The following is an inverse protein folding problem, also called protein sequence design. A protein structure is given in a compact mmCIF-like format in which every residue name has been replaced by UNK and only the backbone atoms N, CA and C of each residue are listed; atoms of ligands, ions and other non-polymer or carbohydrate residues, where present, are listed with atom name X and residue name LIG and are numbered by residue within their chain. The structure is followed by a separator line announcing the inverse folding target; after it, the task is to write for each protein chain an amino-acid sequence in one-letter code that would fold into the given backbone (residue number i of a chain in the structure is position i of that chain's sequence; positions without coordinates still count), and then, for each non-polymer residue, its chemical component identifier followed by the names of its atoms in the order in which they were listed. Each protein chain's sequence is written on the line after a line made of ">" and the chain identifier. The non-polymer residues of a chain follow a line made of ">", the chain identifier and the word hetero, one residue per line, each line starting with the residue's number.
data_IF_213257444662
#
_entry.id   IF_213257444662
#
_cell.length_a   1.000
_cell.length_b   1.000
_cell.length_c   1.000
_cell.angle_alpha   90.00
_cell.angle_beta   90.00
_cell.angle_gamma   90.00
#
_symmetry.space_group_name_H-M   'P 1'
#
loop_
_entity.id
_entity.type
_entity.pdbx_description
1 polymer ?
2 polymer ?
3 water ?
#
# COMPACT_ATOMS: atom_id res chain seq x y z
N UNK A 25 -27.33 4.51 11.68
CA UNK A 25 -26.21 5.13 10.93
C UNK A 25 -24.91 4.35 11.14
N UNK A 26 -24.45 3.69 10.08
CA UNK A 26 -23.22 2.90 10.13
C UNK A 26 -21.99 3.76 9.86
N UNK A 27 -20.90 3.49 10.57
CA UNK A 27 -19.66 4.23 10.39
C UNK A 27 -18.82 3.58 9.28
N UNK A 28 -19.34 2.52 8.67
CA UNK A 28 -18.64 1.82 7.61
C UNK A 28 -19.21 2.12 6.23
N UNK A 29 -18.33 2.48 5.31
CA UNK A 29 -18.72 2.78 3.93
C UNK A 29 -18.26 1.70 2.97
N UNK A 30 -19.10 1.42 1.97
CA UNK A 30 -18.77 0.47 0.93
C UNK A 30 -18.43 1.37 -0.25
N UNK A 31 -17.26 1.18 -0.83
CA UNK A 31 -16.79 1.99 -1.93
C UNK A 31 -16.46 1.18 -3.18
N UNK A 32 -16.77 1.77 -4.32
CA UNK A 32 -16.44 1.17 -5.61
C UNK A 32 -15.72 2.29 -6.36
N UNK A 33 -14.59 1.99 -6.97
CA UNK A 33 -13.86 2.98 -7.75
C UNK A 33 -14.00 2.56 -9.21
N UNK A 34 -14.83 3.29 -9.95
CA UNK A 34 -15.05 2.96 -11.35
C UNK A 34 -14.09 3.72 -12.26
N UNK A 35 -14.03 3.30 -13.52
CA UNK A 35 -13.15 3.95 -14.50
C UNK A 35 -11.74 4.02 -13.94
N UNK A 36 -11.25 2.86 -13.50
CA UNK A 36 -9.91 2.74 -12.90
C UNK A 36 -8.81 2.78 -13.95
N UNK A 37 -8.55 3.97 -14.47
CA UNK A 37 -7.55 4.15 -15.50
C UNK A 37 -6.15 4.48 -14.98
N UNK A 38 -6.01 4.49 -13.66
CA UNK A 38 -4.74 4.72 -12.97
C UNK A 38 -4.93 4.00 -11.65
N UNK A 39 -3.89 3.34 -11.15
CA UNK A 39 -4.04 2.64 -9.87
C UNK A 39 -4.39 3.53 -8.69
N UNK A 40 -5.23 3.00 -7.81
CA UNK A 40 -5.64 3.72 -6.61
C UNK A 40 -5.25 2.83 -5.44
N UNK A 41 -4.28 3.30 -4.65
CA UNK A 41 -3.81 2.53 -3.52
C UNK A 41 -4.64 2.76 -2.27
N UNK A 42 -4.48 1.86 -1.31
CA UNK A 42 -5.20 1.96 -0.05
C UNK A 42 -4.83 3.29 0.62
N UNK A 43 -3.56 3.66 0.54
CA UNK A 43 -3.08 4.89 1.14
C UNK A 43 -3.72 6.14 0.54
N UNK A 44 -4.01 6.11 -0.76
CA UNK A 44 -4.66 7.26 -1.40
C UNK A 44 -6.10 7.37 -0.89
N UNK A 45 -6.76 6.22 -0.67
CA UNK A 45 -8.12 6.26 -0.14
C UNK A 45 -8.06 6.85 1.28
N UNK A 46 -7.03 6.48 2.04
CA UNK A 46 -6.88 7.00 3.40
C UNK A 46 -6.72 8.52 3.37
N UNK A 47 -5.92 9.01 2.43
CA UNK A 47 -5.68 10.44 2.30
C UNK A 47 -6.96 11.21 2.03
N UNK A 48 -7.72 10.73 1.04
CA UNK A 48 -8.96 11.39 0.67
C UNK A 48 -10.05 11.36 1.76
N UNK A 49 -10.27 10.19 2.34
CA UNK A 49 -11.29 10.06 3.35
C UNK A 49 -10.93 10.65 4.71
N UNK A 50 -9.63 10.81 4.98
CA UNK A 50 -9.21 11.38 6.26
C UNK A 50 -9.60 12.85 6.41
N UNK A 51 -9.95 13.49 5.30
CA UNK A 51 -10.37 14.89 5.37
C UNK A 51 -11.69 15.03 6.12
N UNK A 52 -12.47 13.96 6.17
CA UNK A 52 -13.78 14.01 6.83
C UNK A 52 -13.88 13.33 8.20
N UNK A 53 -12.79 12.69 8.63
CA UNK A 53 -12.83 12.04 9.91
C UNK A 53 -11.64 11.13 10.13
N UNK A 54 -11.66 10.43 11.26
CA UNK A 54 -10.60 9.52 11.61
C UNK A 54 -10.89 8.15 10.99
N UNK A 55 -10.02 7.73 10.07
CA UNK A 55 -10.17 6.44 9.41
C UNK A 55 -9.49 5.39 10.28
N UNK A 56 -10.25 4.41 10.73
CA UNK A 56 -9.73 3.35 11.60
C UNK A 56 -9.21 2.14 10.85
N UNK A 57 -9.94 1.73 9.82
CA UNK A 57 -9.54 0.55 9.05
C UNK A 57 -9.99 0.64 7.59
N UNK A 58 -9.24 -0.01 6.71
CA UNK A 58 -9.59 -0.08 5.30
C UNK A 58 -9.20 -1.44 4.76
N UNK A 59 -10.06 -2.00 3.90
CA UNK A 59 -9.77 -3.27 3.26
C UNK A 59 -10.21 -3.13 1.81
N UNK A 60 -9.36 -3.52 0.89
CA UNK A 60 -9.70 -3.44 -0.53
C UNK A 60 -9.73 -4.81 -1.16
N UNK A 61 -10.49 -4.96 -2.22
CA UNK A 61 -10.60 -6.23 -2.92
C UNK A 61 -11.22 -6.05 -4.30
N UNK A 62 -11.01 -7.04 -5.17
CA UNK A 62 -11.55 -6.99 -6.52
C UNK A 62 -12.60 -8.07 -6.68
N UNK A 63 -13.83 -7.65 -6.98
CA UNK A 63 -14.94 -8.57 -7.17
C UNK A 63 -15.82 -8.07 -8.31
N UNK A 64 -16.28 -9.01 -9.14
CA UNK A 64 -17.13 -8.65 -10.27
C UNK A 64 -16.37 -7.71 -11.20
N UNK A 65 -15.06 -7.91 -11.30
CA UNK A 65 -14.21 -7.10 -12.14
C UNK A 65 -14.25 -5.61 -11.76
N UNK A 66 -14.47 -5.34 -10.47
CA UNK A 66 -14.53 -3.97 -9.99
C UNK A 66 -13.70 -3.80 -8.72
N UNK A 67 -12.97 -2.69 -8.64
CA UNK A 67 -12.16 -2.40 -7.46
C UNK A 67 -13.10 -1.90 -6.37
N UNK A 68 -13.09 -2.54 -5.22
CA UNK A 68 -13.97 -2.17 -4.12
C UNK A 68 -13.22 -2.04 -2.81
N UNK A 69 -13.85 -1.37 -1.86
CA UNK A 69 -13.24 -1.21 -0.55
C UNK A 69 -14.28 -1.00 0.52
N UNK A 70 -13.90 -1.33 1.75
CA UNK A 70 -14.72 -1.11 2.93
C UNK A 70 -13.85 -0.19 3.78
N UNK A 71 -14.44 0.87 4.30
CA UNK A 71 -13.69 1.85 5.09
C UNK A 71 -14.48 2.19 6.35
N UNK A 72 -13.81 2.12 7.50
CA UNK A 72 -14.44 2.40 8.78
C UNK A 72 -13.97 3.67 9.45
N UNK A 73 -14.92 4.57 9.72
CA UNK A 73 -14.66 5.81 10.43
C UNK A 73 -15.00 5.54 11.88
N UNK A 74 -14.55 6.43 12.77
CA UNK A 74 -14.90 6.27 14.18
C UNK A 74 -16.30 6.83 14.41
N UNK A 75 -16.68 7.82 13.61
CA UNK A 75 -17.96 8.51 13.73
C UNK A 75 -18.91 8.31 12.55
N UNK A 76 -20.13 7.82 12.79
CA UNK A 76 -21.07 7.61 11.69
C UNK A 76 -21.35 8.91 10.92
N UNK A 77 -21.28 10.05 11.61
CA UNK A 77 -21.52 11.33 10.95
C UNK A 77 -20.41 11.61 9.94
N UNK A 78 -19.19 11.18 10.24
CA UNK A 78 -18.08 11.37 9.31
C UNK A 78 -18.36 10.57 8.04
N UNK A 79 -18.90 9.36 8.21
CA UNK A 79 -19.23 8.51 7.08
C UNK A 79 -20.31 9.19 6.23
N UNK A 80 -21.32 9.73 6.89
CA UNK A 80 -22.41 10.42 6.21
C UNK A 80 -21.86 11.61 5.41
N UNK A 81 -20.98 12.37 6.05
CA UNK A 81 -20.38 13.55 5.46
C UNK A 81 -19.55 13.19 4.23
N UNK A 82 -18.71 12.18 4.36
CA UNK A 82 -17.87 11.75 3.25
C UNK A 82 -18.70 11.29 2.06
N UNK A 83 -19.79 10.57 2.33
CA UNK A 83 -20.66 10.10 1.27
C UNK A 83 -21.28 11.29 0.54
N UNK A 84 -21.83 12.22 1.29
CA UNK A 84 -22.45 13.41 0.70
C UNK A 84 -21.48 14.23 -0.14
N UNK A 85 -20.27 14.42 0.37
CA UNK A 85 -19.27 15.23 -0.30
C UNK A 85 -18.48 14.56 -1.43
N UNK A 86 -18.17 13.28 -1.26
CA UNK A 86 -17.35 12.57 -2.23
C UNK A 86 -18.02 11.70 -3.29
N UNK A 87 -19.25 11.28 -3.04
CA UNK A 87 -19.93 10.42 -4.00
C UNK A 87 -19.96 11.04 -5.40
N UNK A 88 -19.54 10.25 -6.39
CA UNK A 88 -19.53 10.71 -7.77
C UNK A 88 -18.30 11.50 -8.21
N UNK A 89 -17.39 11.80 -7.30
CA UNK A 89 -16.19 12.55 -7.65
C UNK A 89 -15.04 11.70 -8.16
N UNK A 90 -14.24 12.27 -9.06
CA UNK A 90 -13.08 11.58 -9.60
C UNK A 90 -11.88 11.85 -8.70
N UNK A 91 -11.12 10.80 -8.41
CA UNK A 91 -9.93 10.94 -7.56
C UNK A 91 -8.84 11.71 -8.31
N UNK A 92 -8.61 11.32 -9.56
CA UNK A 92 -7.62 11.99 -10.40
C UNK A 92 -8.33 12.51 -11.64
N UNK A 93 -7.70 13.46 -12.34
CA UNK A 93 -8.30 14.01 -13.55
C UNK A 93 -8.72 12.92 -14.51
N UNK A 94 -9.99 12.94 -14.91
CA UNK A 94 -10.53 12.01 -15.88
C UNK A 94 -10.53 10.51 -15.54
N UNK A 95 -10.58 10.16 -14.25
CA UNK A 95 -10.65 8.74 -13.88
C UNK A 95 -10.98 8.53 -12.44
N UNK A 96 -11.09 7.25 -12.12
CA UNK A 96 -11.22 6.82 -10.75
C UNK A 96 -12.36 7.48 -9.99
N UNK A 97 -13.58 7.17 -10.42
CA UNK A 97 -14.81 7.72 -9.86
C UNK A 97 -15.32 6.96 -8.64
N UNK A 98 -15.53 7.68 -7.55
CA UNK A 98 -16.02 7.08 -6.32
C UNK A 98 -17.54 6.88 -6.35
N UNK A 99 -17.98 5.67 -5.98
CA UNK A 99 -19.39 5.31 -5.88
C UNK A 99 -19.47 4.85 -4.43
N UNK A 100 -20.14 5.63 -3.59
CA UNK A 100 -20.19 5.37 -2.15
C UNK A 100 -21.56 5.07 -1.56
N UNK A 101 -21.63 4.03 -0.74
CA UNK A 101 -22.87 3.65 -0.05
C UNK A 101 -22.54 3.22 1.38
N UNK A 102 -23.56 3.09 2.21
CA UNK A 102 -23.35 2.67 3.59
C UNK A 102 -23.37 1.15 3.67
N UNK A 103 -22.51 0.58 4.50
CA UNK A 103 -22.45 -0.86 4.70
C UNK A 103 -23.29 -1.15 5.95
N UNK A 104 -23.81 -2.37 6.05
CA UNK A 104 -24.57 -2.74 7.24
C UNK A 104 -23.63 -3.21 8.35
N UNK A 105 -22.36 -3.39 8.00
CA UNK A 105 -21.36 -3.82 8.97
C UNK A 105 -21.17 -2.71 10.00
N UNK A 106 -21.10 -3.08 11.28
CA UNK A 106 -20.92 -2.09 12.34
C UNK A 106 -19.44 -1.76 12.58
N UNK A 107 -18.56 -2.63 12.09
CA UNK A 107 -17.11 -2.45 12.22
C UNK A 107 -16.43 -3.39 11.22
N UNK A 108 -15.11 -3.32 11.13
CA UNK A 108 -14.36 -4.18 10.21
C UNK A 108 -13.30 -4.99 10.92
N UNK A 109 -13.10 -6.21 10.44
CA UNK A 109 -12.10 -7.11 10.96
C UNK A 109 -10.95 -7.15 9.97
N UNK A 110 -9.77 -6.70 10.40
CA UNK A 110 -8.57 -6.70 9.57
C UNK A 110 -7.54 -7.62 10.21
N UNK A 111 -7.01 -8.55 9.44
CA UNK A 111 -6.01 -9.49 9.94
C UNK A 111 -4.57 -9.08 9.63
N UNK A 112 -4.39 -8.36 8.53
CA UNK A 112 -3.04 -7.96 8.13
C UNK A 112 -2.89 -6.50 7.72
N UNK A 113 -1.66 -5.99 7.85
CA UNK A 113 -1.33 -4.64 7.43
C UNK A 113 -0.43 -4.79 6.21
N UNK A 114 -0.96 -4.50 5.04
CA UNK A 114 -0.21 -4.61 3.79
C UNK A 114 -0.83 -3.71 2.72
N UNK A 115 -0.66 -4.09 1.45
CA UNK A 115 -1.18 -3.28 0.35
C UNK A 115 -2.69 -3.37 0.17
N UNK A 116 -3.30 -4.42 0.72
CA UNK A 116 -4.73 -4.63 0.55
C UNK A 116 -5.59 -4.38 1.79
N UNK A 117 -4.98 -4.26 2.95
CA UNK A 117 -5.73 -3.99 4.17
C UNK A 117 -4.87 -3.28 5.19
N UNK A 118 -5.52 -2.56 6.08
CA UNK A 118 -4.81 -1.80 7.09
C UNK A 118 -5.70 -1.51 8.28
N UNK A 119 -5.19 -1.76 9.48
CA UNK A 119 -5.90 -1.44 10.71
C UNK A 119 -5.00 -0.36 11.32
N UNK A 120 -5.44 0.89 11.20
CA UNK A 120 -4.68 2.02 11.70
C UNK A 120 -4.59 2.08 13.22
N UNK A 121 -5.30 1.19 13.90
CA UNK A 121 -5.27 1.17 15.36
C UNK A 121 -4.46 -0.03 15.88
N UNK A 122 -4.00 -0.89 14.99
CA UNK A 122 -3.22 -2.07 15.39
C UNK A 122 -1.92 -2.22 14.58
N UNK A 123 -0.84 -1.55 15.03
CA UNK A 123 0.47 -1.60 14.38
C UNK A 123 1.27 -2.89 14.52
N UNK A 124 0.75 -3.83 15.30
CA UNK A 124 1.44 -5.10 15.53
C UNK A 124 1.01 -6.23 14.61
N UNK A 125 0.03 -5.98 13.75
CA UNK A 125 -0.45 -7.04 12.86
C UNK A 125 0.62 -7.45 11.85
N UNK A 126 0.63 -8.75 11.48
CA UNK A 126 1.62 -9.19 10.50
C UNK A 126 1.19 -8.71 9.12
N UNK A 127 2.07 -8.84 8.13
CA UNK A 127 1.76 -8.40 6.78
C UNK A 127 1.15 -9.53 5.95
N UNK A 128 1.15 -10.73 6.51
CA UNK A 128 0.61 -11.89 5.82
C UNK A 128 0.57 -13.10 6.71
N UNK A 129 -0.17 -14.12 6.27
CA UNK A 129 -0.33 -15.37 7.02
C UNK A 129 0.99 -15.97 7.47
N UNK A 130 1.05 -16.35 8.74
CA UNK A 130 2.26 -16.95 9.31
C UNK A 130 2.52 -18.34 8.74
N UNK B 25 12.43 14.21 2.84
CA UNK B 25 13.59 14.33 1.91
C UNK B 25 13.57 13.26 0.82
N UNK B 26 14.38 12.22 0.96
CA UNK B 26 14.44 11.16 -0.04
C UNK B 26 13.36 10.09 0.16
N UNK B 27 12.58 9.81 -0.90
CA UNK B 27 11.52 8.80 -0.84
C UNK B 27 12.01 7.42 -1.29
N UNK B 28 13.28 7.31 -1.63
CA UNK B 28 13.85 6.04 -2.09
C UNK B 28 14.70 5.36 -1.03
N UNK B 29 14.44 4.08 -0.81
CA UNK B 29 15.19 3.29 0.17
C UNK B 29 16.07 2.25 -0.51
N UNK B 30 17.24 2.02 0.08
CA UNK B 30 18.17 1.00 -0.40
C UNK B 30 17.97 -0.13 0.60
N UNK B 31 17.69 -1.32 0.10
CA UNK B 31 17.44 -2.46 0.97
C UNK B 31 18.36 -3.65 0.70
N UNK B 32 18.77 -4.31 1.76
CA UNK B 32 19.60 -5.50 1.67
C UNK B 32 18.92 -6.52 2.56
N UNK B 33 18.81 -7.76 2.08
CA UNK B 33 18.19 -8.80 2.88
C UNK B 33 19.29 -9.79 3.27
N UNK B 34 19.65 -9.79 4.55
CA UNK B 34 20.70 -10.70 5.04
C UNK B 34 20.09 -12.03 5.51
N UNK B 35 20.96 -13.01 5.71
CA UNK B 35 20.54 -14.33 6.17
C UNK B 35 19.40 -14.83 5.27
N UNK B 36 19.63 -14.79 3.97
CA UNK B 36 18.65 -15.20 2.98
C UNK B 36 18.54 -16.72 2.89
N UNK B 37 17.75 -17.30 3.80
CA UNK B 37 17.59 -18.75 3.83
C UNK B 37 16.31 -19.22 3.15
N UNK B 38 15.63 -18.29 2.49
CA UNK B 38 14.42 -18.57 1.72
C UNK B 38 14.34 -17.42 0.72
N UNK B 39 13.96 -17.70 -0.53
CA UNK B 39 13.87 -16.64 -1.53
C UNK B 39 12.82 -15.57 -1.21
N UNK B 40 13.22 -14.30 -1.34
CA UNK B 40 12.33 -13.19 -1.10
C UNK B 40 12.01 -12.56 -2.45
N UNK B 41 10.75 -12.65 -2.84
CA UNK B 41 10.29 -12.12 -4.12
C UNK B 41 9.99 -10.64 -4.07
N UNK B 42 9.86 -10.04 -5.25
CA UNK B 42 9.53 -8.63 -5.36
C UNK B 42 8.12 -8.41 -4.81
N UNK B 43 7.22 -9.33 -5.10
CA UNK B 43 5.84 -9.22 -4.60
C UNK B 43 5.81 -9.15 -3.08
N UNK B 44 6.66 -9.94 -2.44
CA UNK B 44 6.72 -9.96 -0.98
C UNK B 44 7.21 -8.61 -0.45
N UNK B 45 8.21 -8.04 -1.10
CA UNK B 45 8.72 -6.74 -0.66
C UNK B 45 7.60 -5.70 -0.78
N UNK B 46 6.85 -5.75 -1.87
CA UNK B 46 5.74 -4.81 -2.08
C UNK B 46 4.67 -4.99 -1.01
N UNK B 47 4.32 -6.25 -0.72
CA UNK B 47 3.31 -6.57 0.28
C UNK B 47 3.67 -5.98 1.64
N UNK B 48 4.92 -6.14 2.04
CA UNK B 48 5.38 -5.62 3.32
C UNK B 48 5.50 -4.11 3.35
N UNK B 49 6.32 -3.54 2.49
CA UNK B 49 6.52 -2.11 2.52
C UNK B 49 5.27 -1.26 2.26
N UNK B 50 4.27 -1.84 1.61
CA UNK B 50 3.04 -1.10 1.35
C UNK B 50 2.28 -0.78 2.64
N UNK B 51 2.64 -1.47 3.72
CA UNK B 51 1.97 -1.25 4.99
C UNK B 51 2.24 0.15 5.56
N UNK B 52 3.17 0.87 4.95
CA UNK B 52 3.50 2.22 5.42
C UNK B 52 3.25 3.34 4.42
N UNK B 53 2.73 2.99 3.25
CA UNK B 53 2.45 4.02 2.25
C UNK B 53 2.43 3.48 0.85
N UNK B 54 2.16 4.36 -0.12
CA UNK B 54 2.11 3.98 -1.52
C UNK B 54 3.49 3.68 -2.10
N UNK B 55 3.70 2.44 -2.50
CA UNK B 55 4.97 2.02 -3.11
C UNK B 55 4.81 2.22 -4.61
N UNK B 56 5.64 3.10 -5.18
CA UNK B 56 5.57 3.40 -6.59
C UNK B 56 6.36 2.46 -7.49
N UNK B 57 7.58 2.14 -7.09
CA UNK B 57 8.45 1.27 -7.88
C UNK B 57 9.42 0.46 -7.04
N UNK B 58 9.80 -0.70 -7.57
CA UNK B 58 10.78 -1.58 -6.92
C UNK B 58 11.69 -2.22 -7.96
N UNK B 59 12.97 -2.31 -7.64
CA UNK B 59 13.94 -2.94 -8.51
C UNK B 59 14.83 -3.80 -7.60
N UNK B 60 15.03 -5.06 -7.98
CA UNK B 60 15.86 -5.94 -7.17
C UNK B 60 17.07 -6.38 -7.99
N UNK B 61 18.15 -6.72 -7.31
CA UNK B 61 19.36 -7.17 -7.97
C UNK B 61 20.32 -7.79 -6.96
N UNK B 62 21.30 -8.53 -7.48
CA UNK B 62 22.28 -9.18 -6.63
C UNK B 62 23.67 -8.59 -6.92
N UNK B 63 24.20 -7.84 -5.97
CA UNK B 63 25.51 -7.22 -6.12
C UNK B 63 26.36 -7.50 -4.89
N UNK B 64 27.65 -7.75 -5.11
CA UNK B 64 28.57 -8.04 -4.01
C UNK B 64 28.08 -9.24 -3.21
N UNK B 65 27.51 -10.21 -3.90
CA UNK B 65 27.00 -11.43 -3.27
C UNK B 65 25.95 -11.11 -2.20
N UNK B 66 25.07 -10.16 -2.51
CA UNK B 66 24.02 -9.77 -1.58
C UNK B 66 22.73 -9.45 -2.33
N UNK B 67 21.60 -9.92 -1.79
CA UNK B 67 20.31 -9.64 -2.40
C UNK B 67 19.95 -8.23 -1.99
N UNK B 68 19.78 -7.34 -2.97
CA UNK B 68 19.45 -5.95 -2.69
C UNK B 68 18.24 -5.47 -3.48
N UNK B 69 17.75 -4.30 -3.12
CA UNK B 69 16.60 -3.71 -3.81
C UNK B 69 16.55 -2.22 -3.58
N UNK B 70 15.89 -1.53 -4.50
CA UNK B 70 15.68 -0.09 -4.41
C UNK B 70 14.17 0.02 -4.43
N UNK B 71 13.60 0.80 -3.51
CA UNK B 71 12.16 0.93 -3.43
C UNK B 71 11.79 2.40 -3.26
N UNK B 72 10.84 2.87 -4.06
CA UNK B 72 10.41 4.25 -4.00
C UNK B 72 8.97 4.43 -3.50
N UNK B 73 8.84 5.24 -2.46
CA UNK B 73 7.55 5.57 -1.87
C UNK B 73 7.07 6.87 -2.51
N UNK B 74 5.76 7.13 -2.40
CA UNK B 74 5.21 8.37 -2.95
C UNK B 74 5.55 9.53 -2.02
N UNK B 75 5.70 9.21 -0.73
CA UNK B 75 5.99 10.23 0.27
C UNK B 75 7.20 9.89 1.14
N UNK B 76 8.14 10.84 1.30
CA UNK B 76 9.33 10.60 2.11
C UNK B 76 9.00 10.19 3.54
N UNK B 77 7.88 10.67 4.06
CA UNK B 77 7.48 10.34 5.42
C UNK B 77 7.31 8.82 5.55
N UNK B 78 6.76 8.20 4.51
CA UNK B 78 6.57 6.75 4.52
C UNK B 78 7.92 6.04 4.54
N UNK B 79 8.87 6.55 3.75
CA UNK B 79 10.19 5.95 3.69
C UNK B 79 10.88 6.02 5.05
N UNK B 80 10.72 7.15 5.73
CA UNK B 80 11.30 7.34 7.06
C UNK B 80 10.69 6.39 8.08
N UNK B 81 9.36 6.26 8.06
CA UNK B 81 8.71 5.36 9.00
C UNK B 81 9.13 3.93 8.74
N UNK B 82 9.18 3.53 7.48
CA UNK B 82 9.58 2.17 7.12
C UNK B 82 10.97 1.83 7.65
N UNK B 83 11.90 2.77 7.52
CA UNK B 83 13.26 2.53 8.01
C UNK B 83 13.25 2.36 9.52
N UNK B 84 12.55 3.24 10.23
CA UNK B 84 12.47 3.15 11.69
C UNK B 84 11.85 1.84 12.16
N UNK B 85 10.79 1.40 11.48
CA UNK B 85 10.10 0.19 11.88
C UNK B 85 10.66 -1.14 11.38
N UNK B 86 11.04 -1.20 10.12
CA UNK B 86 11.52 -2.44 9.52
C UNK B 86 13.01 -2.77 9.57
N UNK B 87 13.84 -1.78 9.84
CA UNK B 87 15.29 -2.03 9.88
C UNK B 87 15.59 -3.07 10.96
N UNK B 88 16.18 -4.19 10.55
CA UNK B 88 16.51 -5.25 11.49
C UNK B 88 15.44 -6.30 11.70
N UNK B 89 14.31 -6.17 11.00
CA UNK B 89 13.21 -7.12 11.14
C UNK B 89 13.28 -8.29 10.16
N UNK B 90 12.89 -9.47 10.61
CA UNK B 90 12.90 -10.66 9.75
C UNK B 90 11.61 -10.76 8.97
N UNK B 91 11.72 -11.06 7.68
CA UNK B 91 10.55 -11.22 6.82
C UNK B 91 9.85 -12.53 7.16
N UNK B 92 10.65 -13.58 7.35
CA UNK B 92 10.13 -14.90 7.72
C UNK B 92 10.80 -15.33 9.02
N UNK B 93 10.23 -16.34 9.68
CA UNK B 93 10.79 -16.81 10.93
C UNK B 93 12.27 -17.21 10.80
N UNK B 94 13.09 -16.65 11.68
CA UNK B 94 14.53 -16.94 11.73
C UNK B 94 15.37 -16.68 10.47
N UNK B 95 14.93 -15.78 9.59
CA UNK B 95 15.72 -15.49 8.39
C UNK B 95 15.33 -14.20 7.74
N UNK B 96 16.06 -13.91 6.67
CA UNK B 96 15.73 -12.81 5.81
C UNK B 96 15.55 -11.47 6.53
N UNK B 97 16.65 -11.00 7.11
CA UNK B 97 16.70 -9.76 7.87
C UNK B 97 16.88 -8.53 7.00
N UNK B 98 16.00 -7.55 7.17
CA UNK B 98 16.05 -6.32 6.41
C UNK B 98 17.07 -5.31 6.95
N UNK B 99 17.89 -4.78 6.05
CA UNK B 99 18.90 -3.77 6.38
C UNK B 99 18.49 -2.59 5.48
N UNK B 100 18.03 -1.51 6.11
CA UNK B 100 17.52 -0.37 5.36
C UNK B 100 18.25 0.97 5.56
N UNK B 101 18.50 1.66 4.44
CA UNK B 101 19.14 2.97 4.47
C UNK B 101 18.51 3.83 3.37
N UNK B 102 18.70 5.15 3.47
CA UNK B 102 18.14 6.04 2.46
C UNK B 102 19.06 6.09 1.24
N UNK B 103 18.46 6.15 0.06
CA UNK B 103 19.21 6.25 -1.19
C UNK B 103 19.32 7.74 -1.53
N UNK B 104 20.36 8.10 -2.28
CA UNK B 104 20.54 9.49 -2.68
C UNK B 104 19.71 9.78 -3.94
N UNK B 105 19.19 8.73 -4.56
CA UNK B 105 18.36 8.88 -5.75
C UNK B 105 17.04 9.56 -5.38
N UNK B 106 16.57 10.45 -6.26
CA UNK B 106 15.32 11.16 -6.01
C UNK B 106 14.12 10.42 -6.59
N UNK B 107 14.39 9.46 -7.46
CA UNK B 107 13.35 8.64 -8.09
C UNK B 107 14.01 7.42 -8.72
N UNK B 108 13.20 6.51 -9.25
CA UNK B 108 13.73 5.30 -9.89
C UNK B 108 13.18 5.15 -11.30
N UNK B 109 13.99 4.58 -12.19
CA UNK B 109 13.57 4.36 -13.56
C UNK B 109 13.35 2.86 -13.75
N UNK B 110 12.16 2.49 -14.23
CA UNK B 110 11.82 1.09 -14.46
C UNK B 110 11.37 0.93 -15.91
N UNK B 111 11.95 -0.07 -16.58
CA UNK B 111 11.63 -0.35 -17.98
C UNK B 111 10.58 -1.44 -18.17
N UNK B 112 10.63 -2.47 -17.34
CA UNK B 112 9.68 -3.57 -17.47
C UNK B 112 9.07 -4.07 -16.17
N UNK B 113 7.95 -4.76 -16.28
CA UNK B 113 7.28 -5.35 -15.12
C UNK B 113 7.50 -6.86 -15.15
N UNK B 114 8.38 -7.33 -14.29
CA UNK B 114 8.67 -8.76 -14.20
C UNK B 114 9.10 -9.12 -12.78
N UNK B 115 9.84 -10.22 -12.65
CA UNK B 115 10.29 -10.66 -11.33
C UNK B 115 11.43 -9.83 -10.74
N UNK B 116 12.08 -9.01 -11.58
CA UNK B 116 13.20 -8.20 -11.11
C UNK B 116 12.89 -6.71 -10.92
N UNK B 117 11.83 -6.23 -11.55
CA UNK B 117 11.46 -4.82 -11.42
C UNK B 117 9.98 -4.63 -11.64
N UNK B 118 9.43 -3.57 -11.07
CA UNK B 118 8.01 -3.32 -11.21
C UNK B 118 7.68 -1.85 -11.01
N UNK B 119 6.84 -1.32 -11.89
CA UNK B 119 6.38 0.06 -11.80
C UNK B 119 4.89 -0.05 -11.50
N UNK B 120 4.53 0.21 -10.24
CA UNK B 120 3.14 0.12 -9.83
C UNK B 120 2.26 1.24 -10.35
N UNK B 121 2.86 2.24 -10.99
CA UNK B 121 2.08 3.35 -11.55
C UNK B 121 1.75 3.05 -13.01
N UNK B 122 2.37 2.00 -13.55
CA UNK B 122 2.14 1.60 -14.94
C UNK B 122 2.01 0.08 -15.05
N UNK B 123 0.83 -0.46 -14.71
CA UNK B 123 0.56 -1.90 -14.77
C UNK B 123 0.62 -2.52 -16.16
N UNK B 124 0.55 -1.70 -17.20
CA UNK B 124 0.59 -2.22 -18.56
C UNK B 124 1.98 -2.25 -19.20
N UNK B 125 3.00 -2.04 -18.38
CA UNK B 125 4.38 -2.03 -18.88
C UNK B 125 4.72 -3.47 -19.29
N UNK B 126 5.47 -3.64 -20.39
CA UNK B 126 5.86 -4.96 -20.88
C UNK B 126 6.81 -5.71 -19.94
N UNK B 127 6.79 -7.04 -20.03
CA UNK B 127 7.64 -7.88 -19.19
C UNK B 127 9.07 -7.97 -19.72
N UNK B 128 9.26 -7.56 -20.98
CA UNK B 128 10.58 -7.61 -21.57
C UNK B 128 10.57 -7.23 -23.03
N UNK C 7 -12.25 19.67 -11.00
CA UNK C 7 -12.25 18.56 -12.01
C UNK C 7 -11.98 17.21 -11.32
N UNK C 8 -11.16 17.23 -10.28
CA UNK C 8 -10.85 16.01 -9.54
C UNK C 8 -10.34 16.36 -8.14
N UNK C 9 -10.33 15.36 -7.26
CA UNK C 9 -9.88 15.56 -5.91
C UNK C 9 -8.39 15.85 -5.77
N UNK C 10 -7.57 15.07 -6.47
CA UNK C 10 -6.12 15.22 -6.37
C UNK C 10 -5.38 15.75 -7.60
N UNK C 11 -6.07 15.90 -8.71
CA UNK C 11 -5.41 16.40 -9.91
C UNK C 11 -4.73 15.30 -10.71
N UNK C 12 -3.51 15.56 -11.15
CA UNK C 12 -2.74 14.58 -11.92
C UNK C 12 -2.15 13.54 -10.99
N UNK C 13 -2.04 12.28 -11.45
CA UNK C 13 -1.49 11.19 -10.64
C UNK C 13 -0.10 11.50 -10.05
N UNK C 14 0.22 10.89 -8.90
CA UNK C 14 1.51 11.09 -8.22
C UNK C 14 2.72 10.77 -9.09
N UNK D 7 8.18 -14.86 15.19
CA UNK D 7 8.55 -13.42 15.28
C UNK D 7 9.01 -12.90 13.92
N UNK D 8 8.05 -12.65 13.04
CA UNK D 8 8.36 -12.17 11.69
C UNK D 8 7.18 -11.46 11.03
N UNK D 9 7.45 -10.83 9.90
CA UNK D 9 6.43 -10.11 9.16
C UNK D 9 5.42 -11.01 8.46
N UNK D 10 5.88 -12.15 7.94
CA UNK D 10 5.01 -13.08 7.23
C UNK D 10 4.90 -14.48 7.84
N UNK D 11 5.65 -14.75 8.89
CA UNK D 11 5.59 -16.05 9.51
C UNK D 11 6.43 -17.10 8.80
N UNK D 12 5.88 -18.29 8.59
CA UNK D 12 6.60 -19.37 7.93
C UNK D 12 6.47 -19.25 6.42
N UNK D 13 7.53 -19.59 5.67
CA UNK D 13 7.53 -19.52 4.21
C UNK D 13 6.30 -20.21 3.62
N UNK D 14 5.83 -19.73 2.45
CA UNK D 14 4.65 -20.31 1.80
C UNK D 14 4.86 -21.75 1.34
#
# INVERSE_FOLDING_TARGET
>A
SVQSGNLALAASAAAVDAGMAMAGQSPVLRIIVENLFYPVTLDVLHQIFSKFGTVLKIITFTKNNQFQALLQYADPVSAQHAKLSLDGQNIYNACCTLRIDFSKLTSLNVKYNNDKSRDYTRPDLPSGDS
>B
SVQSGNLALAASAAAVDAGMAMAGQSPVLRIIVENLFYPVTLDVLHQIFSKFGTVLKIITFTKNNQFQALLQYADPVSAQHAKLSLDGQNIYNACCTLRIDFSKLTSLNVKYNNDKSRDYTRPDLPSGDS
>C
GAMGPGVSLLGAPPKD
>D
GAMGPGVSLLGAPPKD
#
